data_IF_903217639958
#
_entry.id   IF_903217639958
#
_cell.length_a   1.000
_cell.length_b   1.000
_cell.length_c   1.000
_cell.angle_alpha   90.00
_cell.angle_beta   90.00
_cell.angle_gamma   90.00
#
_symmetry.space_group_name_H-M   'P 1'
#
loop_
_entity.id
_entity.type
_entity.pdbx_description
1 polymer ?
#
# COMPACT_ATOMS: atom_id res chain seq x y z
N UNK A 1 -44.03 -19.13 -12.42
CA UNK A 1 -43.12 -18.36 -11.41
C UNK A 1 -41.57 -18.70 -11.51
N UNK A 2 -41.24 -17.84 -12.51
CA UNK A 2 -39.53 -17.32 -12.45
C UNK A 2 -39.54 -16.02 -11.64
N UNK A 3 -38.92 -16.54 -10.86
CA UNK A 3 -37.96 -15.20 -9.95
C UNK A 3 -36.89 -14.90 -11.04
N UNK A 4 -36.48 -13.82 -11.28
CA UNK A 4 -35.51 -13.51 -12.13
C UNK A 4 -34.22 -13.72 -10.61
N UNK A 5 -33.37 -14.10 -11.73
CA UNK A 5 -32.08 -14.20 -11.20
C UNK A 5 -31.34 -12.88 -10.68
N UNK A 6 -30.95 -12.67 -9.61
CA UNK A 6 -30.70 -11.31 -9.55
C UNK A 6 -29.47 -11.84 -9.62
N UNK A 7 -28.98 -11.60 -10.08
CA UNK A 7 -27.30 -11.32 -10.53
C UNK A 7 -27.09 -10.45 -9.16
N UNK A 8 -26.85 -10.99 -8.25
CA UNK A 8 -25.69 -9.90 -7.11
C UNK A 8 -24.59 -9.72 -8.00
N UNK A 9 -24.09 -8.75 -8.56
CA UNK A 9 -22.98 -8.11 -9.58
C UNK A 9 -22.03 -8.02 -7.69
N UNK A 10 -21.20 -8.69 -7.81
CA UNK A 10 -20.40 -8.86 -6.84
C UNK A 10 -19.22 -7.45 -6.57
N UNK A 11 -19.81 -6.93 -5.84
CA UNK A 11 -18.88 -5.16 -5.92
C UNK A 11 -17.74 -5.82 -4.88
N UNK A 12 -16.59 -5.09 -5.82
CA UNK A 12 -15.26 -5.49 -5.58
C UNK A 12 -14.95 -3.93 -4.77
N UNK A 13 -14.33 -4.43 -3.57
CA UNK A 13 -13.83 -3.73 -2.86
C UNK A 13 -12.78 -3.77 -3.16
N UNK A 14 -11.83 -2.60 -3.13
CA UNK A 14 -10.62 -2.12 -3.41
C UNK A 14 -9.73 -1.24 -2.40
N UNK A 15 -8.94 -1.52 -1.45
CA UNK A 15 -8.07 -1.07 -0.46
C UNK A 15 -6.61 -0.39 -1.81
N UNK A 16 -6.95 1.25 -1.89
CA UNK A 16 -5.80 1.60 -2.87
C UNK A 16 -4.79 2.90 -1.85
N UNK A 17 -3.48 2.77 -2.04
CA UNK A 17 -3.15 3.57 -1.49
C UNK A 17 -3.31 4.94 -1.27
N UNK A 18 -3.85 5.95 -0.61
CA UNK A 18 -4.62 7.22 -0.39
C UNK A 18 -3.71 7.82 -1.48
N UNK A 19 -2.24 8.16 -1.81
CA UNK A 19 -1.43 9.07 -2.53
C UNK A 19 -2.10 8.58 -4.20
N UNK A 20 -2.52 7.26 -4.59
CA UNK A 20 -2.54 7.41 -6.16
C UNK A 20 -4.10 8.06 -6.24
N UNK A 21 -4.80 8.12 -5.34
CA UNK A 21 -6.28 8.79 -5.97
C UNK A 21 -6.55 10.29 -5.36
N UNK A 22 -4.91 11.04 -5.34
CA UNK A 22 -5.04 12.25 -5.31
C UNK A 22 -4.95 13.18 -3.99
N UNK A 23 -4.82 11.83 -3.06
CA UNK A 23 -4.50 12.47 -1.79
C UNK A 23 -3.35 13.30 -1.21
N UNK A 24 -2.99 14.23 -1.11
CA UNK A 24 -1.59 14.59 -0.91
C UNK A 24 -0.81 13.75 0.84
N UNK A 25 -0.42 12.62 0.72
CA UNK A 25 -0.12 12.37 2.41
C UNK A 25 1.24 11.48 1.97
N UNK A 26 2.06 11.43 0.34
CA UNK A 26 3.68 10.83 0.25
C UNK A 26 4.18 11.76 2.09
N UNK A 27 5.26 11.25 1.30
CA UNK A 27 6.27 11.66 2.30
C UNK A 27 6.99 13.47 2.23
N UNK A 28 6.38 13.48 1.04
CA UNK A 28 6.47 14.73 0.21
C UNK A 28 5.63 16.12 0.28
N UNK A 29 4.52 15.43 1.01
CA UNK A 29 3.04 16.02 0.67
C UNK A 29 2.69 16.34 -1.01
N UNK A 30 2.70 15.14 -2.21
CA UNK A 30 2.39 15.03 -3.11
C UNK A 30 1.76 14.21 -3.25
N UNK A 31 0.62 13.97 -4.67
CA UNK A 31 -0.01 13.04 -4.50
C UNK A 31 0.16 12.33 -5.66
N UNK A 32 -0.46 11.54 -6.39
CA UNK A 32 -0.64 11.37 -7.92
C UNK A 32 -2.16 11.43 -8.62
N UNK A 33 -2.61 11.42 -9.82
CA UNK A 33 -3.70 12.02 -10.21
C UNK A 33 -3.81 10.89 -11.26
N UNK A 34 -4.21 9.52 -11.30
CA UNK A 34 -5.08 8.56 -12.06
C UNK A 34 -6.48 8.74 -12.51
N UNK A 35 -6.81 8.84 -13.77
CA UNK A 35 -7.89 8.95 -14.33
C UNK A 35 -8.53 7.97 -14.02
N UNK A 36 -8.08 6.55 -14.92
CA UNK A 36 -8.73 5.11 -14.07
C UNK A 36 -8.78 5.19 -12.87
N UNK A 37 -8.26 5.42 -11.88
CA UNK A 37 -8.53 5.48 -10.37
C UNK A 37 -9.57 5.90 -9.64
N UNK A 38 -9.90 7.74 -10.46
CA UNK A 38 -10.62 8.42 -10.00
C UNK A 38 -12.13 7.68 -10.84
N UNK A 39 -11.96 7.30 -11.89
CA UNK A 39 -12.90 6.60 -12.68
C UNK A 39 -13.31 5.04 -11.62
N UNK A 40 -12.26 4.38 -11.20
CA UNK A 40 -12.96 3.58 -10.07
C UNK A 40 -13.87 3.53 -9.22
N UNK A 41 -13.22 4.76 -8.70
CA UNK A 41 -13.20 5.34 -7.02
C UNK A 41 -15.14 5.53 -7.56
N UNK A 42 -15.65 6.11 -8.52
CA UNK A 42 -16.91 6.63 -8.94
C UNK A 42 -18.01 5.34 -9.18
N UNK A 43 -17.49 4.19 -9.38
CA UNK A 43 -18.05 3.14 -10.01
C UNK A 43 -17.91 1.42 -9.01
N UNK A 44 -16.81 1.75 -8.15
CA UNK A 44 -16.71 0.67 -7.33
C UNK A 44 -16.61 1.36 -5.77
N UNK A 45 -16.79 -0.16 -4.68
CA UNK A 45 -16.23 0.29 -3.68
C UNK A 45 -14.88 0.54 -3.78
N UNK A 46 -14.42 1.40 -2.82
CA UNK A 46 -12.77 1.62 -2.57
C UNK A 46 -12.64 2.41 -0.70
N UNK A 47 -11.55 1.23 -0.15
CA UNK A 47 -11.10 2.45 0.89
C UNK A 47 -9.69 2.71 0.72
N UNK A 48 -9.71 3.93 0.75
CA UNK A 48 -7.94 4.41 0.81
C UNK A 48 -7.45 4.42 2.24
N UNK A 49 -6.16 4.05 2.12
CA UNK A 49 -5.17 4.11 3.04
C UNK A 49 -3.57 4.53 2.74
N UNK A 50 -3.70 5.33 3.83
CA UNK A 50 -1.72 5.73 4.14
C UNK A 50 -1.13 4.98 5.32
N UNK A 51 -0.57 3.76 5.07
CA UNK A 51 -0.34 2.69 6.23
C UNK A 51 0.79 3.51 6.86
N UNK A 52 1.41 5.18 6.60
CA UNK A 52 2.48 5.62 7.34
C UNK A 52 1.66 6.67 8.26
N UNK A 53 0.62 7.47 7.72
CA UNK A 53 -0.02 8.23 8.44
C UNK A 53 -0.67 7.35 9.40
N UNK A 54 -1.42 6.14 9.38
CA UNK A 54 -2.24 5.23 9.97
C UNK A 54 -1.01 4.83 10.90
N UNK A 55 0.00 4.48 10.99
CA UNK A 55 1.24 4.33 11.90
C UNK A 55 1.32 5.79 12.59
N UNK A 56 0.77 7.11 12.31
CA UNK A 56 1.37 7.95 12.62
C UNK A 56 2.08 8.86 13.01
N UNK A 57 2.70 9.06 11.37
CA UNK A 57 4.08 9.35 11.08
C UNK A 57 3.44 10.70 10.36
N UNK A 58 4.00 11.85 10.54
CA UNK A 58 3.35 13.43 10.02
C UNK A 58 3.36 13.48 8.18
N UNK A 59 2.80 14.33 8.29
CA UNK A 59 3.09 14.73 6.16
C UNK A 59 3.22 15.86 6.42
N UNK A 60 4.07 16.64 5.53
CA UNK A 60 5.51 15.74 4.82
C UNK A 60 6.30 15.34 6.63
N UNK A 61 7.01 14.09 5.73
CA UNK A 61 8.31 13.67 6.63
C UNK A 61 9.24 13.31 5.45
N UNK A 62 10.14 12.49 6.47
CA UNK A 62 11.62 12.24 5.92
C UNK A 62 11.69 11.15 5.33
N UNK A 63 12.07 10.80 4.63
CA UNK A 63 11.95 9.29 3.42
C UNK A 63 12.63 8.73 4.58
N UNK A 64 12.12 7.46 4.17
CA UNK A 64 12.32 5.95 4.84
C UNK A 64 12.82 5.45 4.28
N UNK A 65 13.90 4.25 4.67
CA UNK A 65 14.14 2.93 3.67
C UNK A 65 14.39 1.88 4.77
N UNK A 66 13.76 0.54 4.29
CA UNK A 66 14.20 -0.60 5.31
C UNK A 66 15.55 -1.26 5.26
N UNK A 67 16.22 -1.37 6.33
CA UNK A 67 17.22 -1.49 6.66
C UNK A 67 17.95 -2.56 7.33
N UNK A 68 18.52 -3.63 6.76
CA UNK A 68 19.48 -5.01 7.70
C UNK A 68 18.53 -6.04 7.70
N UNK A 69 17.59 -5.58 6.24
CA UNK A 69 16.94 -7.65 6.30
C UNK A 69 15.41 -7.00 5.17
N UNK A 70 14.73 -7.79 5.23
CA UNK A 70 13.42 -7.49 4.14
C UNK A 70 12.49 -6.98 5.10
N UNK A 71 11.31 -6.49 4.35
CA UNK A 71 10.01 -6.34 4.94
C UNK A 71 9.38 -7.82 6.29
N UNK A 72 9.58 -9.15 5.77
CA UNK A 72 9.31 -10.09 6.51
C UNK A 72 10.09 -10.18 7.98
N UNK A 73 11.58 -9.35 7.63
CA UNK A 73 12.33 -9.47 9.35
C UNK A 73 11.96 -8.16 9.76
N UNK A 74 11.63 -6.85 9.18
CA UNK A 74 10.93 -5.78 10.05
C UNK A 74 9.78 -6.51 11.11
N UNK A 75 8.80 -7.11 10.41
CA UNK A 75 7.52 -7.73 11.14
C UNK A 75 8.17 -8.64 12.17
N UNK A 76 9.40 -8.92 12.04
CA UNK A 76 9.10 -9.99 13.28
C UNK A 76 10.65 -9.62 13.77
N UNK A 77 10.60 -8.38 13.69
CA UNK A 77 12.11 -8.02 14.71
C UNK A 77 13.13 -7.91 14.32
N UNK A 78 13.73 -8.17 13.15
CA UNK A 78 14.97 -8.46 13.06
C UNK A 78 15.76 -7.42 11.99
N UNK A 79 14.60 -6.16 11.74
CA UNK A 79 15.38 -5.62 10.49
C UNK A 79 14.24 -4.34 11.27
N UNK A 80 15.25 -2.70 10.60
CA UNK A 80 14.38 -1.51 10.78
C UNK A 80 14.23 -0.96 9.52
N UNK A 81 12.96 0.19 10.17
CA UNK A 81 12.72 1.47 8.97
C UNK A 81 13.44 1.93 9.80
N UNK A 82 14.38 3.51 8.75
CA UNK A 82 15.05 3.93 9.37
C UNK A 82 14.38 5.68 8.14
N UNK A 83 14.81 6.47 9.40
CA UNK A 83 14.92 7.86 7.88
C UNK A 83 16.30 8.10 7.40
N UNK A 84 16.51 9.15 6.71
CA UNK A 84 17.32 9.56 6.01
C UNK A 84 18.70 10.14 6.95
N UNK A 85 17.82 10.66 7.90
CA UNK A 85 18.43 11.27 9.18
C UNK A 85 18.84 11.03 10.67
N UNK A 86 18.43 9.41 10.56
CA UNK A 86 19.01 8.09 11.15
C UNK A 86 17.97 7.96 12.23
N UNK A 87 16.68 8.63 12.19
CA UNK A 87 15.26 8.02 13.21
C UNK A 87 15.01 6.97 12.86
N UNK A 88 14.86 5.85 13.51
CA UNK A 88 14.06 4.56 13.89
C UNK A 88 12.11 4.97 13.87
N UNK A 89 12.07 4.66 12.93
CA UNK A 89 10.41 4.63 12.42
C UNK A 89 9.83 3.57 12.18
N UNK A 90 10.36 2.19 12.85
CA UNK A 90 9.74 0.72 12.58
C UNK A 90 8.10 0.44 13.16
N UNK A 91 8.58 0.90 14.34
CA UNK A 91 7.09 0.88 15.30
C UNK A 91 6.00 1.56 14.44
N UNK A 92 6.13 2.78 14.17
CA UNK A 92 5.33 3.55 13.15
C UNK A 92 4.57 2.64 11.78
N UNK A 93 5.87 2.48 11.13
CA UNK A 93 5.50 1.45 9.76
C UNK A 93 4.65 0.11 10.29
N UNK A 94 5.33 -0.82 11.53
CA UNK A 94 4.38 -2.06 11.71
C UNK A 94 2.72 -1.54 12.29
N UNK A 95 2.74 -0.35 13.06
CA UNK A 95 1.40 -0.13 13.28
C UNK A 95 0.51 0.23 12.14
N UNK A 96 1.00 0.61 11.68
CA UNK A 96 0.43 1.17 9.88
C UNK A 96 0.44 0.01 9.19
N UNK A 97 1.28 -1.02 9.18
CA UNK A 97 0.29 -2.28 8.38
C UNK A 97 -0.38 -3.06 9.04
N UNK A 98 -0.46 -3.21 10.31
CA UNK A 98 -1.20 -3.55 11.04
C UNK A 98 -2.82 -3.15 10.88
N UNK A 99 -2.72 -1.71 10.99
CA UNK A 99 -4.03 -0.48 11.01
C UNK A 99 -4.99 -0.92 9.13
N UNK A 100 -3.79 -0.89 8.66
CA UNK A 100 -4.30 -1.71 7.21
C UNK A 100 -4.96 -2.87 6.92
N UNK A 101 -3.84 -3.93 7.84
CA UNK A 101 -4.74 -5.52 7.16
C UNK A 101 -6.37 -5.36 7.97
N UNK A 102 -5.89 -4.57 9.71
CA UNK A 102 -7.89 -4.07 10.14
C UNK A 102 -8.72 -3.55 9.17
N UNK A 103 -8.23 -2.92 8.35
CA UNK A 103 -8.93 -2.33 7.20
C UNK A 103 -9.79 -3.21 6.16
N UNK A 104 -8.64 -3.91 5.79
CA UNK A 104 -8.84 -4.80 4.61
C UNK A 104 -9.48 -6.53 5.43
N UNK A 105 -9.31 -6.39 6.59
CA UNK A 105 -10.54 -7.35 6.85
C UNK A 105 -12.03 -6.96 7.21
N UNK A 106 -12.04 -6.13 8.19
CA UNK A 106 -13.42 -5.37 8.19
C UNK A 106 -13.98 -5.16 6.96
N UNK A 107 -13.67 -4.27 5.61
CA UNK A 107 -14.05 -4.58 4.81
C UNK A 107 -14.22 -4.98 3.52
N UNK A 108 -13.56 -6.46 3.94
CA UNK A 108 -13.33 -7.73 3.10
C UNK A 108 -13.08 -7.06 1.80
N UNK A 109 -12.05 -6.59 1.99
CA UNK A 109 -11.00 -6.26 0.31
C UNK A 109 -10.71 -7.46 -0.16
N UNK A 110 -10.67 -7.44 -1.63
CA UNK A 110 -10.28 -8.81 -2.40
C UNK A 110 -8.77 -8.58 -2.65
N UNK A 111 -8.80 -7.04 -3.43
CA UNK A 111 -7.62 -6.46 -3.90
C UNK A 111 -6.72 -4.96 -3.15
N UNK A 112 -5.51 -5.28 -3.21
CA UNK A 112 -5.04 -3.79 -2.54
C UNK A 112 -4.03 -3.34 -4.06
N UNK A 113 -4.14 -1.90 -4.07
CA UNK A 113 -3.45 -1.43 -4.98
C UNK A 113 -2.51 -0.43 -4.50
N UNK A 114 -1.34 -0.86 -4.30
CA UNK A 114 -0.63 -0.07 -3.34
C UNK A 114 0.53 0.55 -4.13
N UNK A 115 1.46 1.44 -3.72
CA UNK A 115 2.19 2.27 -4.11
C UNK A 115 3.25 1.94 -4.34
N UNK A 116 4.19 1.61 -5.48
CA UNK A 116 5.44 1.06 -5.92
C UNK A 116 6.59 1.87 -5.07
N UNK A 117 7.66 1.14 -4.91
CA UNK A 117 8.86 1.60 -4.37
C UNK A 117 8.72 2.29 -3.03
N UNK A 118 7.36 2.51 -2.41
CA UNK A 118 7.41 3.01 -0.79
C UNK A 118 8.08 1.47 -0.12
N UNK A 119 9.28 2.40 0.90
CA UNK A 119 9.24 0.55 2.41
C UNK A 119 7.76 0.06 2.75
N UNK A 120 6.77 1.11 2.76
CA UNK A 120 5.64 0.36 3.04
C UNK A 120 4.89 -0.04 2.34
N UNK A 121 4.34 0.67 0.53
CA UNK A 121 3.70 0.06 0.42
C UNK A 121 4.15 -0.75 -1.19
N UNK A 122 5.52 -1.10 -1.27
CA UNK A 122 5.96 -1.44 -2.43
C UNK A 122 6.19 -3.11 -2.81
N UNK A 123 4.87 -3.43 -3.92
CA UNK A 123 4.76 -4.49 -4.35
C UNK A 123 5.97 -5.48 -4.73
N UNK A 124 6.58 -4.89 -5.55
CA UNK A 124 7.93 -5.66 -6.65
C UNK A 124 9.41 -5.07 -5.94
N UNK A 125 9.26 -4.26 -5.67
CA UNK A 125 10.61 -3.35 -5.41
C UNK A 125 10.15 -2.23 -4.76
N UNK A 126 11.45 -1.76 -3.92
CA UNK A 126 11.86 -1.45 -2.64
C UNK A 126 13.25 -0.65 -2.55
N UNK A 127 13.55 1.00 -2.19
CA UNK A 127 14.93 0.67 -2.11
C UNK A 127 15.85 0.33 -1.09
N UNK A 128 17.39 0.23 -1.20
CA UNK A 128 17.68 -0.97 -1.04
C UNK A 128 18.86 -0.41 0.54
N UNK A 129 18.20 0.48 1.28
CA UNK A 129 18.94 1.17 2.90
C UNK A 129 19.64 1.64 2.67
N UNK A 130 20.10 2.48 1.49
CA UNK A 130 22.27 3.11 1.78
C UNK A 130 21.41 4.89 1.19
N UNK A 131 19.80 4.68 1.33
CA UNK A 131 19.69 6.44 0.76
C UNK A 131 20.24 6.96 -0.58
N UNK A 132 20.48 6.37 -1.67
CA UNK A 132 21.28 6.10 -3.06
C UNK A 132 20.16 6.01 -3.99
N UNK A 133 19.14 6.26 -3.66
CA UNK A 133 18.15 6.24 -5.26
C UNK A 133 18.16 4.63 -5.89
N UNK A 134 18.83 3.70 -5.39
CA UNK A 134 18.60 2.12 -5.93
C UNK A 134 17.84 1.53 -5.26
N UNK A 135 17.10 0.53 -6.16
CA UNK A 135 16.24 -0.06 -5.80
C UNK A 135 16.94 -1.74 -5.82
N UNK A 136 15.89 -2.49 -5.09
CA UNK A 136 16.04 -3.64 -5.03
C UNK A 136 14.72 -4.44 -5.31
N UNK A 137 14.54 -5.65 -5.67
CA UNK A 137 13.37 -6.55 -5.84
C UNK A 137 13.34 -6.78 -4.02
N UNK A 138 11.83 -6.68 -3.87
CA UNK A 138 11.14 -6.64 -2.19
C UNK A 138 9.80 -6.19 -1.75
N UNK A 139 8.96 -6.16 -0.56
CA UNK A 139 8.10 -6.03 -0.30
C UNK A 139 8.44 -4.46 0.43
N UNK A 140 7.09 -3.70 0.17
CA UNK A 140 7.38 -3.08 1.54
C UNK A 140 6.70 -3.61 2.59
N UNK A 141 6.72 -2.82 4.01
CA UNK A 141 6.30 -3.79 5.08
C UNK A 141 4.54 -4.09 4.82
N UNK A 142 3.84 -3.29 4.84
CA UNK A 142 2.42 -3.25 4.91
C UNK A 142 2.22 -4.17 3.38
N UNK A 143 2.25 -4.01 2.66
CA UNK A 143 2.37 -5.22 1.29
C UNK A 143 3.03 -6.62 1.18
N UNK A 144 3.77 -6.73 2.28
CA UNK A 144 4.14 -8.02 3.06
C UNK A 144 3.54 -8.66 4.28
N UNK A 145 2.47 -7.59 4.64
CA UNK A 145 2.42 -8.10 6.18
C UNK A 145 0.37 -8.62 4.99
N UNK A 146 -0.39 -8.11 4.53
CA UNK A 146 -1.20 -7.94 3.81
C UNK A 146 -1.32 -9.55 2.58
N UNK A 147 0.18 -9.48 2.25
CA UNK A 147 0.36 -11.17 1.47
C UNK A 147 0.65 -12.11 2.22
N UNK A 148 1.06 -12.15 3.26
CA UNK A 148 0.71 -13.28 4.42
C UNK A 148 -0.34 -13.79 5.09
N UNK A 149 -1.73 -12.70 4.69
CA UNK A 149 -2.83 -13.06 5.01
C UNK A 149 -3.82 -13.47 4.12
N UNK A 150 -3.27 -13.66 2.81
CA UNK A 150 -3.99 -14.42 1.65
C UNK A 150 -4.52 -13.08 0.82
N UNK A 151 -4.56 -11.86 0.83
CA UNK A 151 -4.72 -10.82 -0.03
C UNK A 151 -3.93 -10.61 -1.06
N UNK A 152 -4.37 -9.97 -2.06
CA UNK A 152 -4.02 -10.08 -3.28
C UNK A 152 -3.50 -8.75 -3.09
N UNK A 153 -2.19 -8.46 -4.01
CA UNK A 153 -1.42 -6.65 -3.58
C UNK A 153 -0.85 -6.90 -4.90
N UNK A 154 -1.33 -5.65 -5.59
CA UNK A 154 -0.66 -5.39 -6.86
C UNK A 154 0.25 -3.97 -7.12
N UNK A 155 1.07 -3.33 -7.38
CA UNK A 155 1.32 -1.95 -7.72
C UNK A 155 0.23 -1.37 -8.40
N UNK A 156 0.34 -0.10 -8.32
CA UNK A 156 -0.41 0.88 -9.31
C UNK A 156 -0.32 1.06 -11.06
N UNK A 157 1.63 0.13 -11.20
CA UNK A 157 1.37 -0.34 -12.98
C UNK A 157 0.63 -1.55 -13.02
N UNK A 158 1.20 -2.42 -12.74
CA UNK A 158 0.30 -3.69 -12.28
C UNK A 158 -1.59 -3.48 -13.07
N UNK A 159 -1.95 -2.52 -11.50
CA UNK A 159 -3.32 -2.72 -11.86
C UNK A 159 -4.09 -1.63 -13.07
N UNK A 160 -3.55 -0.31 -13.40
CA UNK A 160 -3.50 0.37 -14.62
C UNK A 160 -3.48 -0.67 -15.91
N UNK A 161 -2.47 -1.69 -15.71
CA UNK A 161 -2.59 -2.23 -17.03
C UNK A 161 -3.43 -3.00 -16.83
N UNK A 162 -4.51 -3.60 -16.10
CA UNK A 162 -5.48 -4.43 -16.31
C UNK A 162 -6.47 -3.92 -16.54
N UNK A 163 -6.36 -2.78 -15.94
CA UNK A 163 -7.63 -1.70 -16.39
C UNK A 163 -7.97 -1.36 -18.01
N UNK A 164 -6.70 -1.10 -18.75
CA UNK A 164 -6.25 -0.76 -19.96
C UNK A 164 -6.32 -1.99 -20.96
N UNK A 165 -6.39 -3.34 -20.12
CA UNK A 165 -6.20 -4.77 -21.11
C UNK A 165 -5.02 -4.57 -21.62
N UNK A 166 -3.95 -4.20 -21.53
CA UNK A 166 -2.40 -4.13 -21.93
C UNK A 166 -2.06 -5.29 -20.59
#
# INVERSE_FOLDING_TARGET
NRYPLFLFATYMMYLISACLAGKPVRYDAKAYHYEAIQKLMRHQQVILACPEMLGGLACPRQPAEIIGGTAQDVLTGHAKVMTQQGEDVTQAFIIGAYKTLELAQQHQIKTAVLKENSPSCGRNFIYDGRFSATKRAGTGVTAALLLQHGFEVCSEEEFLARLTGL
#
